data_IF_791826402389
#
_entry.id   IF_791826402389
#
_cell.length_a   1.000
_cell.length_b   1.000
_cell.length_c   1.000
_cell.angle_alpha   90.00
_cell.angle_beta   90.00
_cell.angle_gamma   90.00
#
_symmetry.space_group_name_H-M   'P 1'
#
loop_
_entity.id
_entity.type
_entity.pdbx_description
1 polymer ?
#
# COMPACT_ATOMS: atom_id res chain seq x y z
N UNK A 1 -0.47 -17.98 -4.24
CA UNK A 1 -0.33 -16.12 -3.79
C UNK A 1 -1.12 -15.60 -2.83
N UNK A 2 -2.48 -16.15 -2.24
CA UNK A 2 -3.20 -15.20 -1.56
C UNK A 2 -2.19 -15.61 0.15
N UNK A 3 -1.80 -16.83 0.00
CA UNK A 3 -1.25 -17.20 1.34
C UNK A 3 0.11 -16.33 1.63
N UNK A 4 0.68 -15.90 0.82
CA UNK A 4 2.13 -14.47 0.91
C UNK A 4 1.66 -13.45 1.11
N UNK A 5 0.38 -13.09 0.30
CA UNK A 5 -0.13 -11.91 0.87
C UNK A 5 -0.62 -11.42 2.08
N UNK A 6 -1.25 -12.32 2.57
CA UNK A 6 -1.46 -12.44 4.40
C UNK A 6 -0.49 -13.04 5.26
N UNK A 7 0.62 -13.44 4.83
CA UNK A 7 1.85 -13.36 5.24
C UNK A 7 2.57 -12.06 5.48
N UNK A 8 2.57 -11.64 4.55
CA UNK A 8 3.60 -10.20 4.55
C UNK A 8 2.23 -9.30 5.16
N UNK A 9 1.33 -8.99 5.16
CA UNK A 9 -0.07 -8.30 5.67
C UNK A 9 0.13 -8.82 7.76
N UNK A 10 0.33 -9.54 7.82
CA UNK A 10 -0.04 -9.49 9.46
C UNK A 10 0.95 -10.15 10.00
N UNK A 11 2.16 -10.86 9.27
CA UNK A 11 3.36 -11.40 10.03
C UNK A 11 4.72 -10.44 9.62
N UNK A 12 5.06 -9.84 8.63
CA UNK A 12 6.44 -8.62 8.53
C UNK A 12 6.23 -7.47 8.63
N UNK A 13 7.72 -6.67 9.08
CA UNK A 13 7.42 -5.79 9.38
C UNK A 13 7.37 -4.62 7.93
N UNK A 14 7.26 -5.35 7.07
CA UNK A 14 6.86 -4.86 5.21
C UNK A 14 5.55 -4.17 5.64
N UNK A 15 5.43 -2.89 5.15
CA UNK A 15 3.96 -2.28 3.72
C UNK A 15 4.12 -2.55 3.06
N UNK A 16 2.48 -3.49 2.30
CA UNK A 16 2.27 -3.47 1.30
C UNK A 16 1.15 -3.45 1.11
N UNK A 17 1.44 -2.60 -0.32
CA UNK A 17 0.35 -1.84 -1.33
C UNK A 17 0.00 -2.00 -2.44
N UNK A 18 -1.15 -2.42 -2.86
CA UNK A 18 -0.94 -2.48 -4.30
C UNK A 18 -1.50 -1.70 -4.96
N UNK A 19 -0.89 -1.46 -6.19
CA UNK A 19 -1.16 -0.20 -7.24
C UNK A 19 -1.95 -1.31 -8.61
N UNK A 20 -3.69 -0.87 -8.66
CA UNK A 20 -3.76 -1.55 -10.06
C UNK A 20 -3.78 -0.31 -10.83
N UNK A 21 -3.79 -0.54 -12.25
CA UNK A 21 -3.99 0.27 -13.22
C UNK A 21 -5.17 0.14 -14.07
N UNK A 22 -6.16 0.67 -14.21
CA UNK A 22 -7.49 0.21 -15.22
C UNK A 22 -7.67 -1.22 -14.25
N UNK A 23 -7.67 -1.48 -13.75
CA UNK A 23 -8.54 -2.47 -12.61
C UNK A 23 -8.63 -2.64 -10.85
N UNK A 24 -9.35 -3.12 -10.59
CA UNK A 24 -9.68 -3.27 -9.28
C UNK A 24 -8.88 -4.52 -8.86
N UNK A 25 -7.82 -4.22 -7.66
CA UNK A 25 -7.22 -4.82 -7.17
C UNK A 25 -7.93 -5.04 -5.30
N UNK A 26 -8.37 -4.17 -4.83
CA UNK A 26 -9.16 -3.96 -3.44
C UNK A 26 -9.41 -5.46 -3.04
N UNK A 27 -10.04 -6.32 -3.71
CA UNK A 27 -10.38 -7.55 -3.43
C UNK A 27 -9.43 -8.64 -3.02
N UNK A 28 -8.38 -8.70 -3.09
CA UNK A 28 -6.83 -9.24 -2.45
C UNK A 28 -5.90 -8.16 -1.38
N UNK A 29 -5.57 -7.23 -1.62
CA UNK A 29 -5.26 -6.30 -0.56
C UNK A 29 -5.99 -5.43 0.17
N UNK A 30 -5.51 -5.25 1.32
CA UNK A 30 -6.16 -4.78 2.43
C UNK A 30 -5.63 -3.20 2.09
N UNK A 31 -4.27 -2.89 1.49
CA UNK A 31 -3.80 -1.22 1.31
C UNK A 31 -3.92 -1.57 -0.70
N UNK A 32 -4.97 -0.80 -0.93
CA UNK A 32 -5.13 -1.05 -2.45
C UNK A 32 -5.20 0.62 -3.14
N UNK A 33 -4.76 1.01 -3.73
CA UNK A 33 -5.53 2.42 -4.85
C UNK A 33 -5.10 1.89 -6.11
N UNK A 34 -6.67 2.35 -7.31
CA UNK A 34 -6.84 2.09 -8.43
C UNK A 34 -6.46 3.25 -9.04
N UNK A 35 -5.65 3.17 -10.25
CA UNK A 35 -5.56 4.31 -10.71
C UNK A 35 -5.77 3.75 -12.47
N UNK A 36 -6.09 5.26 -13.09
CA UNK A 36 -6.74 5.17 -14.23
C UNK A 36 -6.19 4.74 -15.99
N UNK A 37 -4.47 5.35 -15.51
CA UNK A 37 -3.72 5.42 -16.62
C UNK A 37 -2.16 5.37 -16.05
N UNK A 38 -1.31 5.29 -16.68
CA UNK A 38 0.01 4.70 -16.21
C UNK A 38 0.84 5.99 -15.75
N UNK A 39 0.20 7.38 -16.09
CA UNK A 39 0.78 9.03 -16.45
C UNK A 39 0.40 9.03 -14.04
N UNK A 40 -0.75 9.04 -14.32
CA UNK A 40 -1.11 8.84 -12.72
C UNK A 40 0.00 8.12 -12.26
N UNK A 41 0.66 7.01 -12.01
CA UNK A 41 1.43 6.15 -11.53
C UNK A 41 2.85 7.14 -10.37
N UNK A 42 3.35 7.94 -10.94
CA UNK A 42 4.30 8.97 -10.36
C UNK A 42 3.48 9.09 -9.17
N UNK A 43 2.82 9.92 -9.52
CA UNK A 43 1.52 10.89 -8.15
C UNK A 43 1.27 10.30 -7.28
N UNK A 44 0.73 8.97 -7.58
CA UNK A 44 -0.23 8.12 -6.87
C UNK A 44 1.29 6.96 -5.86
N UNK A 45 2.42 7.07 -6.34
CA UNK A 45 3.40 6.44 -6.29
C UNK A 45 4.26 7.36 -4.51
N UNK A 46 4.15 8.52 -5.10
CA UNK A 46 4.59 9.76 -4.18
C UNK A 46 3.67 10.09 -2.96
N UNK A 47 2.39 10.40 -3.48
CA UNK A 47 0.93 9.89 -1.93
C UNK A 47 1.43 8.77 -1.13
N UNK A 48 1.85 7.53 -1.83
CA UNK A 48 1.85 5.99 -1.07
C UNK A 48 2.98 6.45 0.00
N UNK A 49 4.34 7.19 -0.53
CA UNK A 49 5.55 6.88 0.16
C UNK A 49 4.89 8.24 1.09
N UNK A 50 4.40 9.43 0.73
CA UNK A 50 4.23 10.22 2.02
C UNK A 50 3.06 9.94 2.76
N UNK A 51 2.53 9.12 2.44
CA UNK A 51 1.39 8.97 3.91
C UNK A 51 1.99 7.57 4.62
N UNK A 52 3.22 7.38 4.26
CA UNK A 52 4.00 6.62 5.21
C UNK A 52 4.93 6.85 6.10
N UNK A 53 5.61 8.20 6.03
CA UNK A 53 6.11 9.38 6.84
C UNK A 53 5.15 9.67 8.07
N UNK A 54 3.69 10.16 7.06
CA UNK A 54 2.45 10.08 8.48
C UNK A 54 1.95 9.59 9.39
N UNK A 55 2.58 8.18 9.07
CA UNK A 55 1.86 7.24 9.98
C UNK A 55 2.91 6.98 10.95
N UNK A 56 4.27 7.49 10.69
CA UNK A 56 5.63 7.53 11.75
C UNK A 56 5.13 8.66 12.71
N UNK A 57 3.57 8.92 12.99
CA UNK A 57 3.48 9.57 14.68
C UNK A 57 4.58 8.66 15.35
N UNK A 58 5.34 9.45 16.44
CA UNK A 58 6.32 8.55 16.99
C UNK A 58 5.48 7.72 18.23
N UNK A 59 5.54 6.41 18.03
CA UNK A 59 5.08 5.47 19.02
C UNK A 59 5.63 5.94 20.67
N UNK A 60 4.73 7.05 21.19
CA UNK A 60 5.59 7.74 22.63
C UNK A 60 5.69 6.04 23.41
N UNK A 61 7.00 6.00 23.34
CA UNK A 61 7.62 5.39 24.75
C UNK A 61 7.94 5.45 25.85
N UNK A 62 6.51 4.89 26.67
CA UNK A 62 6.14 5.20 28.08
C UNK A 62 7.00 4.68 28.24
#
# INVERSE_FOLDING_TARGET
LKYAIEMIENHSPVELIAIGIGHDVTHHYRRAVTITDAEQLGGAMTEQLAALFETEAPRARV
#
